data_IF_360268552618
#
_entry.id   IF_360268552618
#
_cell.length_a   1.000
_cell.length_b   1.000
_cell.length_c   1.000
_cell.angle_alpha   90.00
_cell.angle_beta   90.00
_cell.angle_gamma   90.00
#
_symmetry.space_group_name_H-M   'P 1'
#
loop_
_entity.id
_entity.type
_entity.pdbx_description
1 polymer ?
#
# COMPACT_ATOMS: atom_id res chain seq x y z
N UNK A 1 12.47 -22.51 15.03
CA UNK A 1 13.22 -21.23 15.21
C UNK A 1 12.80 -20.30 14.15
N UNK A 2 13.24 -19.17 15.01
CA UNK A 2 12.46 -18.55 13.84
C UNK A 2 13.52 -18.35 12.41
N UNK A 3 13.15 -17.97 10.90
CA UNK A 3 14.05 -17.69 9.97
C UNK A 3 14.22 -15.89 10.33
N UNK A 4 16.22 -15.92 9.90
CA UNK A 4 16.25 -15.07 10.38
C UNK A 4 16.21 -14.23 9.33
N UNK A 5 15.82 -12.77 9.32
CA UNK A 5 14.88 -11.32 8.46
C UNK A 5 16.22 -10.94 7.69
N UNK A 6 16.34 -11.20 6.22
CA UNK A 6 17.59 -10.17 5.26
C UNK A 6 16.79 -9.21 4.91
N UNK A 7 15.56 -9.16 4.45
CA UNK A 7 15.38 -7.75 3.64
C UNK A 7 13.44 -7.72 4.92
N UNK A 8 13.25 -6.68 4.33
CA UNK A 8 11.95 -5.98 4.65
C UNK A 8 11.69 -5.30 3.77
N UNK A 9 10.47 -5.53 2.71
CA UNK A 9 10.53 -4.77 1.60
C UNK A 9 8.89 -4.20 1.81
N UNK A 10 8.72 -2.65 1.80
CA UNK A 10 7.66 -2.09 2.08
C UNK A 10 7.34 -1.96 0.44
N UNK A 11 5.90 -2.21 0.45
CA UNK A 11 5.08 -1.97 -1.13
C UNK A 11 4.30 -0.92 -1.03
N UNK A 12 5.05 0.03 -1.70
CA UNK A 12 3.98 1.41 -2.87
C UNK A 12 3.90 1.16 -4.14
N UNK A 13 4.39 -0.30 -4.81
CA UNK A 13 3.76 -0.54 -6.10
C UNK A 13 2.27 -0.47 -6.05
N UNK A 14 1.38 0.42 -6.42
CA UNK A 14 0.30 0.58 -6.42
C UNK A 14 -0.51 0.38 -8.14
N UNK A 15 -0.08 -0.87 -8.63
CA UNK A 15 -0.33 -1.33 -9.72
C UNK A 15 -2.05 -1.28 -10.19
N UNK A 16 -2.90 -1.28 -9.65
CA UNK A 16 -3.97 -1.23 -10.22
C UNK A 16 -4.50 0.02 -11.03
N UNK A 17 -4.93 0.03 -11.92
CA UNK A 17 -5.52 1.09 -12.72
C UNK A 17 -6.39 1.77 -12.28
N UNK A 18 -6.31 3.00 -11.61
CA UNK A 18 -6.94 4.42 -11.04
C UNK A 18 -6.87 4.52 -9.74
N UNK A 19 -6.43 3.36 -9.14
CA UNK A 19 -6.02 3.45 -8.00
C UNK A 19 -4.87 4.44 -7.38
N UNK A 20 -5.42 4.99 -6.67
CA UNK A 20 -4.24 6.41 -6.16
C UNK A 20 -4.34 6.25 -4.31
N UNK A 21 -4.54 5.84 -3.63
CA UNK A 21 -5.09 5.61 -2.24
C UNK A 21 -3.12 5.59 -1.67
N UNK A 22 -2.37 4.72 -2.63
CA UNK A 22 -1.18 4.40 -1.34
C UNK A 22 0.08 5.52 -2.30
N UNK A 23 -0.24 5.93 -3.27
CA UNK A 23 0.21 7.15 -4.11
C UNK A 23 -0.09 8.26 -2.93
N UNK A 24 -0.97 8.92 -2.68
CA UNK A 24 -1.45 10.24 -2.36
C UNK A 24 -1.12 9.77 -0.56
N UNK A 25 -1.53 8.51 0.28
CA UNK A 25 -0.56 8.90 1.25
C UNK A 25 0.26 8.89 1.48
N UNK A 26 1.85 7.78 0.77
CA UNK A 26 2.74 8.27 0.29
C UNK A 26 3.38 9.98 0.36
N UNK A 27 2.84 11.15 -0.13
CA UNK A 27 2.82 12.03 -0.85
C UNK A 27 2.32 12.75 0.59
N UNK A 28 1.44 12.60 0.85
CA UNK A 28 0.93 13.35 2.32
C UNK A 28 1.13 12.74 3.61
N UNK A 29 1.61 11.34 4.11
CA UNK A 29 2.11 11.33 5.18
C UNK A 29 3.69 10.37 5.62
N UNK A 30 4.15 10.67 4.28
CA UNK A 30 5.16 9.92 4.08
C UNK A 30 6.23 10.10 5.47
N UNK A 31 6.11 11.11 6.15
CA UNK A 31 7.28 10.62 7.76
C UNK A 31 6.23 9.67 8.61
N UNK A 32 5.07 9.42 8.68
CA UNK A 32 4.58 8.69 9.87
C UNK A 32 4.40 6.94 9.33
N UNK A 33 4.99 7.07 8.00
CA UNK A 33 4.88 5.72 7.25
C UNK A 33 5.84 5.35 7.77
N UNK A 34 7.32 6.44 7.57
CA UNK A 34 8.70 5.77 7.70
C UNK A 34 8.65 5.79 8.81
N UNK A 35 8.15 6.24 9.75
CA UNK A 35 8.12 5.89 11.70
C UNK A 35 7.09 4.52 11.48
N UNK A 36 6.83 4.00 11.10
CA UNK A 36 6.24 2.94 10.96
C UNK A 36 6.76 1.92 10.26
N UNK A 37 7.91 2.12 9.41
CA UNK A 37 8.35 0.94 9.13
C UNK A 37 9.92 1.00 9.70
N UNK A 38 9.96 1.46 10.80
CA UNK A 38 11.19 1.80 11.64
C UNK A 38 10.74 0.73 12.97
N UNK A 39 9.15 1.00 13.22
CA UNK A 39 8.73 -0.18 13.74
C UNK A 39 8.90 -1.15 13.83
N UNK A 40 8.57 -2.06 12.30
CA UNK A 40 8.78 -3.29 11.50
C UNK A 40 10.56 -3.54 11.97
N UNK A 41 11.14 -2.70 11.17
CA UNK A 41 13.06 -3.04 11.74
C UNK A 41 13.38 -3.16 12.91
N UNK A 42 12.57 -2.56 13.88
CA UNK A 42 13.07 -2.79 15.03
C UNK A 42 12.68 -4.37 16.07
N UNK A 43 11.16 -4.78 15.09
CA UNK A 43 10.59 -5.84 15.54
C UNK A 43 11.43 -6.78 14.66
N UNK A 44 11.30 -6.76 13.77
CA UNK A 44 12.26 -8.36 12.78
C UNK A 44 13.59 -7.96 12.42
N UNK A 45 14.08 -6.88 12.84
CA UNK A 45 15.61 -6.62 12.85
C UNK A 45 16.45 -7.23 11.82
N UNK A 46 15.73 -6.66 10.21
CA UNK A 46 15.97 -7.35 8.77
C UNK A 46 17.85 -6.43 8.77
N UNK A 47 18.35 -7.27 7.69
CA UNK A 47 20.29 -6.72 7.45
C UNK A 47 19.55 -5.00 6.13
N UNK A 48 18.48 -5.17 5.72
CA UNK A 48 17.94 -4.41 4.90
C UNK A 48 16.72 -3.88 5.05
N UNK A 49 16.06 -2.47 4.42
CA UNK A 49 15.34 -2.10 4.50
C UNK A 49 14.92 -1.25 3.03
N UNK A 50 13.92 -1.95 2.21
CA UNK A 50 13.40 -1.48 0.62
C UNK A 50 12.25 -0.97 0.54
N UNK A 51 12.03 -0.18 0.12
CA UNK A 51 10.97 0.55 -0.13
C UNK A 51 10.64 0.77 -1.74
N UNK A 52 9.75 -0.18 -2.63
CA UNK A 52 9.77 -0.15 -3.68
C UNK A 52 7.87 0.74 -4.03
N UNK A 53 8.45 1.82 -5.44
CA UNK A 53 7.54 2.51 -5.33
C UNK A 53 7.48 2.25 -7.22
N UNK A 54 6.45 2.83 -7.93
CA UNK A 54 6.49 2.67 -9.55
C UNK A 54 6.80 4.17 -9.78
N UNK A 55 7.92 4.21 -10.72
CA UNK A 55 8.58 5.54 -11.49
C UNK A 55 7.33 5.89 -12.19
N UNK A 56 6.05 5.83 -12.71
CA UNK A 56 4.90 6.79 -12.61
C UNK A 56 4.20 7.59 -11.55
N UNK A 57 5.35 7.37 -10.27
CA UNK A 57 4.69 8.06 -8.81
C UNK A 57 6.16 8.92 -8.52
N UNK A 58 6.50 9.78 -9.37
CA UNK A 58 8.12 10.62 -9.22
C UNK A 58 7.57 11.62 -7.74
N UNK A 59 6.69 12.05 -7.39
CA UNK A 59 6.14 12.61 -6.35
C UNK A 59 6.10 11.85 -4.83
N UNK A 60 5.34 10.58 -5.19
CA UNK A 60 5.62 9.92 -3.89
C UNK A 60 7.36 9.10 -3.55
N UNK A 61 7.90 9.00 -4.65
CA UNK A 61 9.35 8.60 -4.36
C UNK A 61 9.95 9.55 -3.51
N UNK A 62 9.90 11.59 -4.28
CA UNK A 62 10.71 12.48 -3.68
C UNK A 62 10.38 12.43 -1.92
N UNK A 63 8.71 12.43 -1.37
CA UNK A 63 8.49 12.29 -0.51
C UNK A 63 8.93 11.09 0.28
N UNK A 64 8.78 9.99 -0.33
CA UNK A 64 9.41 9.29 0.53
C UNK A 64 11.26 9.30 1.09
N UNK A 65 11.71 9.89 -0.19
CA UNK A 65 12.70 9.79 0.01
C UNK A 65 13.83 11.14 1.46
N UNK A 66 12.66 12.16 1.09
CA UNK A 66 12.88 13.34 2.18
C UNK A 66 12.14 12.64 3.06
N UNK A 67 11.41 12.30 3.93
CA UNK A 67 11.20 11.34 4.73
C UNK A 67 12.08 10.70 5.43
N UNK A 68 12.80 9.99 4.66
CA UNK A 68 13.57 8.86 4.93
C UNK A 68 14.69 9.80 5.72
N UNK A 69 15.19 10.35 4.46
CA UNK A 69 16.34 11.74 5.79
C UNK A 69 15.75 12.37 6.38
N UNK A 70 14.81 12.90 6.67
CA UNK A 70 14.58 13.64 7.85
C UNK A 70 14.32 12.90 8.76
N UNK A 71 13.77 11.88 8.85
CA UNK A 71 13.85 10.45 10.10
C UNK A 71 15.22 10.44 10.62
N UNK A 72 15.79 10.73 9.65
CA UNK A 72 17.10 9.82 9.94
C UNK A 72 17.37 8.34 9.62
N UNK A 73 16.91 7.87 9.13
CA UNK A 73 16.48 6.49 8.91
C UNK A 73 17.84 6.46 7.16
N UNK A 74 17.91 4.71 7.28
CA UNK A 74 19.06 4.29 6.41
C UNK A 74 18.13 3.49 5.35
N UNK A 75 16.79 3.57 4.94
CA UNK A 75 15.96 3.01 3.93
C UNK A 75 16.69 3.49 2.67
N UNK A 76 16.57 2.11 1.72
CA UNK A 76 16.57 2.62 0.59
C UNK A 76 15.15 2.63 -0.12
N UNK A 77 14.79 3.70 -1.06
CA UNK A 77 13.70 4.00 -2.10
C UNK A 77 14.22 3.65 -2.89
N UNK A 78 13.55 2.88 -3.81
CA UNK A 78 13.59 2.36 -5.12
C UNK A 78 12.29 2.55 -6.17
N UNK A 79 12.58 3.41 -7.14
CA UNK A 79 11.89 3.89 -8.02
C UNK A 79 11.67 2.06 -8.89
N UNK A 80 10.87 1.60 -9.67
CA UNK A 80 10.37 0.44 -10.05
C UNK A 80 9.91 0.22 -11.13
N UNK A 81 9.97 -0.29 -12.29
CA UNK A 81 9.24 -0.45 -13.18
C UNK A 81 7.91 -0.17 -13.48
N UNK A 82 7.07 0.26 -14.21
CA UNK A 82 5.49 0.53 -14.10
C UNK A 82 5.02 -0.40 -15.16
N UNK A 83 4.88 -1.78 -14.23
CA UNK A 83 4.79 -3.17 -15.19
C UNK A 83 3.71 -3.93 -14.68
N UNK A 84 2.33 -4.31 -15.13
CA UNK A 84 1.65 -5.04 -14.18
C UNK A 84 1.89 -6.10 -14.16
N UNK A 85 2.15 -7.24 -13.05
CA UNK A 85 1.67 -6.52 -11.43
C UNK A 85 3.09 -6.39 -10.42
N UNK A 86 3.35 -4.92 -10.82
CA UNK A 86 4.79 -4.64 -10.09
C UNK A 86 4.26 -5.44 -8.55
N UNK A 87 2.71 -4.66 -8.19
CA UNK A 87 2.37 -4.58 -7.11
C UNK A 87 2.23 -5.43 -6.16
N UNK A 88 2.12 -7.08 -6.84
CA UNK A 88 2.29 -8.17 -6.57
C UNK A 88 3.70 -8.10 -5.58
N UNK A 89 3.24 -8.70 -4.30
CA UNK A 89 4.24 -9.23 -3.43
C UNK A 89 5.29 -9.95 -3.57
N UNK A 90 5.32 -11.23 -4.44
CA UNK A 90 5.84 -11.58 -4.60
C UNK A 90 6.94 -11.07 -5.83
N UNK A 91 6.18 -10.24 -6.94
CA UNK A 91 6.66 -10.00 -8.39
C UNK A 91 7.40 -8.64 -7.48
N UNK A 92 7.61 -7.78 -6.65
CA UNK A 92 8.06 -6.83 -6.07
C UNK A 92 9.54 -6.98 -5.41
N UNK A 93 9.07 -8.29 -4.63
CA UNK A 93 10.18 -8.78 -3.58
C UNK A 93 11.05 -9.29 -5.12
N UNK A 94 10.92 -10.07 -6.15
CA UNK A 94 11.74 -10.40 -6.77
C UNK A 94 12.73 -9.29 -7.61
N UNK A 95 11.89 -8.28 -7.71
CA UNK A 95 12.45 -6.80 -8.55
C UNK A 95 13.27 -6.31 -8.09
N UNK A 96 12.99 -6.13 -6.46
CA UNK A 96 14.08 -5.15 -5.26
C UNK A 96 15.32 -6.43 -4.81
N UNK A 97 14.93 -7.72 -4.53
CA UNK A 97 15.90 -8.70 -4.17
C UNK A 97 16.50 -9.65 -4.58
N UNK A 98 16.16 -9.66 -5.61
CA UNK A 98 16.20 -10.83 -6.93
C UNK A 98 16.24 -12.66 -6.45
N UNK A 99 15.09 -12.03 -5.25
CA UNK A 99 14.94 -13.76 -4.37
C UNK A 99 13.52 -14.08 -5.30
N UNK A 100 13.67 -15.41 -5.68
CA UNK A 100 12.06 -16.01 -5.66
C UNK A 100 11.15 -16.76 -5.23
N UNK A 101 9.82 -16.45 -4.51
CA UNK A 101 9.16 -16.74 -3.45
C UNK A 101 8.85 -17.74 -4.44
N UNK A 102 8.79 -19.35 -4.17
CA UNK A 102 7.91 -20.08 -5.02
C UNK A 102 6.67 -20.48 -4.33
N UNK A 103 5.63 -20.88 -5.46
CA UNK A 103 4.56 -20.98 -5.13
C UNK A 103 3.83 -20.96 -3.73
N UNK A 104 4.58 -22.68 -3.90
CA UNK A 104 4.49 -23.52 -2.42
C UNK A 104 5.17 -23.03 -1.38
N UNK A 105 5.26 -21.44 -1.13
CA UNK A 105 5.87 -21.06 0.17
C UNK A 105 5.97 -19.19 0.15
N UNK A 106 5.88 -19.00 1.62
CA UNK A 106 5.58 -17.69 1.90
C UNK A 106 6.83 -17.14 2.08
N UNK A 107 7.01 -15.61 2.12
CA UNK A 107 8.37 -14.89 1.50
C UNK A 107 8.85 -14.80 2.60
N UNK A 108 8.37 -15.33 4.29
CA UNK A 108 9.08 -14.93 5.51
C UNK A 108 9.97 -16.32 5.10
N UNK A 109 9.66 -17.37 4.79
CA UNK A 109 10.73 -18.34 4.27
C UNK A 109 11.74 -18.47 3.73
N UNK A 110 11.41 -17.40 3.12
CA UNK A 110 12.84 -16.81 2.24
C UNK A 110 14.09 -15.63 2.74
N UNK A 111 13.40 -15.59 3.80
CA UNK A 111 14.08 -14.34 4.67
C UNK A 111 13.83 -13.00 4.37
N UNK A 112 12.66 -12.93 4.04
CA UNK A 112 11.99 -11.30 3.25
C UNK A 112 10.64 -11.46 3.79
N UNK A 113 10.16 -10.34 4.66
CA UNK A 113 9.43 -9.48 4.94
C UNK A 113 8.24 -8.84 4.12
N UNK A 114 7.33 -8.94 3.46
CA UNK A 114 6.84 -8.05 2.62
C UNK A 114 5.32 -7.01 3.32
N UNK A 115 5.39 -5.92 3.36
CA UNK A 115 3.99 -4.86 4.20
C UNK A 115 3.56 -3.71 2.72
N UNK A 116 2.49 -3.92 3.09
CA UNK A 116 2.27 -2.22 2.26
C UNK A 116 2.22 -1.24 2.63
N UNK A 117 2.68 -0.15 2.44
CA UNK A 117 2.69 1.13 2.95
C UNK A 117 1.54 1.65 3.69
N UNK A 118 0.33 1.51 3.88
CA UNK A 118 -0.92 1.76 4.47
C UNK A 118 -0.83 0.92 5.63
N UNK A 119 -0.19 0.00 5.83
CA UNK A 119 0.38 -1.20 7.04
C UNK A 119 1.34 -0.30 7.62
N UNK A 120 2.54 0.35 7.47
CA UNK A 120 3.30 0.58 7.75
C UNK A 120 2.32 2.02 8.66
N UNK A 121 2.02 2.90 7.75
CA UNK A 121 0.81 4.00 8.49
C UNK A 121 0.21 3.38 9.27
N UNK A 122 -0.64 2.75 9.30
CA UNK A 122 -1.70 2.45 10.57
C UNK A 122 -1.04 1.64 11.62
N UNK A 123 0.21 1.27 11.57
CA UNK A 123 0.91 0.55 12.46
C UNK A 123 2.08 1.89 13.76
N UNK A 124 2.28 2.75 12.80
CA UNK A 124 3.01 3.97 13.40
C UNK A 124 1.71 4.77 14.31
N UNK A 125 0.09 5.11 13.56
CA UNK A 125 -0.91 5.33 14.41
C UNK A 125 -1.24 4.85 15.87
N UNK A 126 -0.86 3.54 15.46
CA UNK A 126 -1.37 2.33 16.91
C UNK A 126 -0.53 2.64 17.80
N UNK A 127 0.70 2.34 17.90
CA UNK A 127 1.74 2.76 18.31
C UNK A 127 1.94 3.93 18.98
N UNK A 128 2.00 5.12 18.28
CA UNK A 128 2.59 6.52 18.64
C UNK A 128 1.05 7.21 19.30
N UNK A 129 0.24 7.00 18.73
CA UNK A 129 -1.19 7.93 19.01
C UNK A 129 -2.26 6.99 20.12
N UNK A 130 -2.08 5.62 19.97
CA UNK A 130 -2.85 4.99 20.55
C UNK A 130 -3.99 4.36 20.01
N UNK A 131 -4.36 4.75 18.70
CA UNK A 131 -5.32 4.95 17.69
C UNK A 131 -5.48 3.27 16.71
N UNK A 132 -6.66 2.96 17.51
CA UNK A 132 -6.79 1.66 16.82
C UNK A 132 -7.14 1.60 15.57
N UNK A 133 -7.20 0.55 14.89
CA UNK A 133 -7.39 0.40 13.31
C UNK A 133 -8.98 0.22 12.84
N UNK A 134 -9.16 1.44 13.21
CA UNK A 134 -10.80 1.91 12.93
C UNK A 134 -11.02 2.15 11.17
N UNK A 135 -9.88 2.43 10.44
CA UNK A 135 -9.87 3.38 9.16
C UNK A 135 -9.28 3.05 8.10
N UNK A 136 -9.92 3.02 6.61
CA UNK A 136 -8.81 3.19 5.57
C UNK A 136 -8.86 3.59 4.77
N UNK A 137 -8.04 4.17 3.84
CA UNK A 137 -8.12 5.18 2.70
C UNK A 137 -8.58 4.33 1.44
N UNK A 138 -9.60 4.54 0.81
CA UNK A 138 -9.71 3.75 -0.14
C UNK A 138 -10.00 4.81 -1.07
N UNK A 139 -9.38 4.68 -2.93
CA UNK A 139 -9.87 5.29 -3.99
C UNK A 139 -11.01 4.78 -4.06
N UNK A 140 -12.34 6.05 -4.48
CA UNK A 140 -13.12 5.77 -5.13
C UNK A 140 -13.12 6.37 -6.67
N UNK A 141 -13.33 5.75 -7.83
CA UNK A 141 -13.15 5.83 -9.02
C UNK A 141 -14.15 5.55 -10.13
N UNK A 142 -13.74 5.94 -11.38
CA UNK A 142 -14.33 5.42 -12.55
C UNK A 142 -15.64 6.26 -12.95
N UNK A 143 -17.12 5.88 -13.11
CA UNK A 143 -18.40 6.54 -13.55
C UNK A 143 -18.85 7.21 -12.51
N UNK A 144 -18.20 8.51 -11.92
CA UNK A 144 -18.49 9.05 -10.55
C UNK A 144 -18.32 10.70 -10.80
N UNK A 145 -19.22 11.31 -9.96
CA UNK A 145 -18.80 12.88 -10.02
C UNK A 145 -17.89 13.44 -9.56
N UNK A 146 -17.31 12.84 -8.88
CA UNK A 146 -16.31 12.91 -7.31
C UNK A 146 -15.19 12.17 -7.42
N UNK A 147 -14.71 11.61 -8.17
CA UNK A 147 -13.26 10.61 -8.09
C UNK A 147 -12.29 11.17 -7.27
N UNK A 148 -12.76 10.17 -6.11
CA UNK A 148 -11.09 10.78 -5.26
C UNK A 148 -10.89 9.87 -4.40
N UNK A 149 -9.82 9.60 -3.29
CA UNK A 149 -9.36 8.92 -2.24
C UNK A 149 -10.31 9.73 -0.77
N UNK A 150 -10.89 8.45 -0.38
CA UNK A 150 -11.51 8.92 1.53
C UNK A 150 -11.05 7.73 2.47
N UNK A 151 -10.88 8.15 3.89
CA UNK A 151 -10.78 7.84 4.96
C UNK A 151 -12.46 7.23 4.94
N UNK A 152 -12.37 6.07 4.95
CA UNK A 152 -13.46 5.61 5.34
C UNK A 152 -13.62 4.29 6.71
N UNK A 153 -14.28 4.63 7.56
CA UNK A 153 -14.38 3.62 8.46
C UNK A 153 -14.26 2.44 8.35
N UNK A 154 -14.11 1.03 8.95
CA UNK A 154 -14.40 0.16 8.46
C UNK A 154 -15.87 -0.17 8.73
N UNK A 155 -16.44 -1.00 8.25
CA UNK A 155 -18.05 -0.91 8.00
C UNK A 155 -18.89 -0.30 7.66
N UNK A 156 -18.56 1.10 7.29
CA UNK A 156 -19.15 1.96 6.21
C UNK A 156 -19.96 0.98 4.96
N UNK A 157 -21.13 0.59 4.75
CA UNK A 157 -21.77 0.61 3.37
C UNK A 157 -20.82 0.74 2.06
N UNK A 158 -21.10 0.44 1.50
CA UNK A 158 -20.45 0.58 0.30
C UNK A 158 -21.43 1.19 -0.58
N UNK A 159 -22.62 1.56 -0.37
CA UNK A 159 -23.39 2.21 -1.09
C UNK A 159 -23.55 4.03 -0.20
N UNK A 160 -22.75 4.02 0.93
CA UNK A 160 -22.76 4.88 1.11
C UNK A 160 -21.33 5.83 0.65
N UNK A 161 -20.30 4.97 0.16
CA UNK A 161 -19.37 5.35 -0.13
C UNK A 161 -19.58 5.84 -1.44
N UNK A 162 -20.50 5.41 -2.49
CA UNK A 162 -20.75 5.57 -3.98
C UNK A 162 -21.58 7.06 -3.96
N UNK A 163 -22.49 6.87 -2.79
CA UNK A 163 -23.26 8.32 -2.76
C UNK A 163 -22.51 9.48 -2.59
N UNK A 164 -21.06 9.10 -1.77
CA UNK A 164 -20.36 10.23 -1.59
C UNK A 164 -19.48 10.34 -2.84
N UNK A 165 -19.09 9.82 -3.91
CA UNK A 165 -19.11 9.57 -5.33
C UNK A 165 -19.92 10.04 -6.27
N UNK A 166 -21.10 10.52 -5.63
CA UNK A 166 -21.83 10.78 -6.76
C UNK A 166 -21.98 9.38 -7.81
N UNK A 167 -22.43 8.51 -8.00
CA UNK A 167 -22.53 7.87 -8.90
C UNK A 167 -23.30 8.31 -10.00
N UNK A 168 -22.70 8.44 -11.37
CA UNK A 168 -23.74 8.88 -12.62
C UNK A 168 -24.88 7.85 -12.88
N UNK A 169 -25.92 8.44 -13.68
CA UNK A 169 -26.78 7.78 -13.44
C UNK A 169 -26.90 6.63 -14.53
N UNK A 170 -26.45 6.43 -15.28
CA UNK A 170 -25.66 5.44 -16.05
C UNK A 170 -24.75 4.73 -15.85
N UNK A 171 -24.46 4.67 -14.85
CA UNK A 171 -23.74 3.65 -14.18
C UNK A 171 -24.18 1.96 -13.40
N UNK A 172 -23.84 0.93 -14.12
CA UNK A 172 -24.66 -0.18 -14.07
C UNK A 172 -23.57 -1.31 -13.33
N UNK A 173 -22.68 -1.28 -13.12
CA UNK A 173 -22.16 -2.29 -12.70
C UNK A 173 -20.91 -1.49 -11.43
N UNK A 174 -20.16 -2.07 -10.34
CA UNK A 174 -19.35 -1.65 -9.66
C UNK A 174 -18.54 -3.00 -8.92
N UNK A 175 -16.73 -2.31 -9.11
CA UNK A 175 -15.88 -3.56 -8.94
C UNK A 175 -15.48 -2.84 -7.86
N UNK A 176 -14.87 -3.75 -6.86
CA UNK A 176 -14.10 -3.56 -5.39
C UNK A 176 -12.68 -4.23 -5.82
N UNK A 177 -11.98 -3.52 -5.42
CA UNK A 177 -10.06 -3.90 -5.67
C UNK A 177 -9.68 -3.82 -7.38
N UNK A 178 -10.21 -2.93 -8.01
CA UNK A 178 -9.96 -2.20 -9.55
C UNK A 178 -10.26 -3.14 -10.39
N UNK A 179 -9.89 -2.73 -11.48
CA UNK A 179 -10.22 -3.42 -13.08
C UNK A 179 -9.92 -4.68 -13.44
N UNK A 180 -8.24 -4.98 -12.74
CA UNK A 180 -7.63 -6.05 -13.23
C UNK A 180 -8.08 -7.12 -12.16
N UNK A 181 -7.78 -7.03 -11.12
CA UNK A 181 -8.15 -8.21 -10.03
C UNK A 181 -9.37 -7.61 -9.05
N UNK A 182 -9.66 -6.90 -9.08
CA UNK A 182 -11.24 -6.69 -8.87
C UNK A 182 -12.22 -7.77 -8.81
N UNK A 183 -13.42 -7.91 -8.59
CA UNK A 183 -14.43 -8.60 -8.87
C UNK A 183 -16.15 -7.54 -8.66
N UNK A 184 -17.09 -7.92 -9.54
CA UNK A 184 -18.04 -7.30 -9.14
C UNK A 184 -18.99 -7.71 -8.06
N UNK A 185 -19.58 -6.42 -7.05
CA UNK A 185 -20.21 -5.70 -6.22
C UNK A 185 -21.58 -6.75 -6.21
N UNK A 186 -22.38 -7.73 -6.10
CA UNK A 186 -23.51 -8.04 -6.69
C UNK A 186 -24.67 -7.20 -5.74
N UNK A 187 -24.13 -6.44 -4.41
CA UNK A 187 -24.80 -6.14 -3.67
C UNK A 187 -24.22 -5.01 -3.27
N UNK A 188 -24.83 -3.88 -3.17
CA UNK A 188 -24.54 -2.65 -2.31
C UNK A 188 -24.42 -2.41 -0.80
N UNK A 189 -25.64 -3.22 -0.59
CA UNK A 189 -25.86 -3.64 1.51
C UNK A 189 -24.84 -3.74 2.11
N UNK A 190 -24.34 -4.45 1.23
CA UNK A 190 -22.68 -5.12 1.98
C UNK A 190 -21.67 -4.08 2.76
#
# INVERSE_FOLDING_TARGET
KSVPMDELVINGAECEPFMTCDDMLMRERAEDIVRGIGIFRDLLAPKRVLIGIEDNKPEAVAAMKAAVEKVGETFEVIAVPTRYPAGGAKQLIRVLTGKEVPASKRSPEMGVQCFNVATAYTAWRAIAHGEPVLSRIVTLTGNVEQPRNWEVLLGTPIKELISLGQAKTDTNSYLMGGPMMGFEIPNLDA
#
